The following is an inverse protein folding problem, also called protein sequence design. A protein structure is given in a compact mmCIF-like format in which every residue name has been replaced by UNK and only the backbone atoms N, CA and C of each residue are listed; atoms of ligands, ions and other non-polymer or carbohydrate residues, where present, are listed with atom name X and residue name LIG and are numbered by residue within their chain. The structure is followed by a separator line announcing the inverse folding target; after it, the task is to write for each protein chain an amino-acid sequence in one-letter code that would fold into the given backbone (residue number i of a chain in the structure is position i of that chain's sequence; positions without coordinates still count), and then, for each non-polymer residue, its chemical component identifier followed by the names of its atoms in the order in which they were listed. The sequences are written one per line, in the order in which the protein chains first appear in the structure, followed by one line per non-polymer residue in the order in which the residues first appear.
data_IF_534060010128
#
_entry.id   IF_534060010128
#
_cell.length_a   1.000
_cell.length_b   1.000
_cell.length_c   1.000
_cell.angle_alpha   90.00
_cell.angle_beta   90.00
_cell.angle_gamma   90.00
#
_symmetry.space_group_name_H-M   'P 1'
#
loop_
_entity.id
_entity.type
_entity.pdbx_description
1 polymer ?
#
# COMPACT_ATOMS: atom_id res chain seq x y z
N UNK A 1 20.92 -42.32 0.32
CA UNK A 1 21.51 -41.20 -0.19
C UNK A 1 19.97 -39.98 -0.45
N UNK A 2 18.86 -40.01 0.37
CA UNK A 2 17.75 -39.64 0.54
C UNK A 2 17.26 -38.83 1.94
N UNK A 3 18.42 -37.31 1.53
CA UNK A 3 17.62 -36.42 2.32
C UNK A 3 17.52 -34.96 1.55
N UNK A 4 17.48 -34.86 0.16
CA UNK A 4 17.50 -34.02 -0.57
C UNK A 4 15.99 -33.33 -1.04
N UNK A 5 15.50 -34.19 -1.03
CA UNK A 5 13.47 -34.09 -1.71
C UNK A 5 12.49 -33.32 -0.60
N UNK A 6 12.83 -33.13 0.73
CA UNK A 6 12.16 -32.71 1.53
C UNK A 6 12.17 -31.26 1.49
N UNK A 7 12.77 -30.51 1.13
CA UNK A 7 13.22 -28.91 1.91
C UNK A 7 11.83 -28.47 1.17
N UNK A 8 10.92 -28.59 0.13
CA UNK A 8 10.30 -27.76 -1.04
C UNK A 8 9.07 -27.66 0.30
N UNK A 9 8.59 -27.94 1.01
CA UNK A 9 7.05 -27.41 1.38
C UNK A 9 7.53 -26.84 2.91
N UNK A 10 8.49 -26.94 3.55
CA UNK A 10 8.31 -25.88 4.77
C UNK A 10 7.79 -24.56 4.30
N UNK A 11 6.74 -24.43 5.25
CA UNK A 11 6.28 -23.27 5.54
C UNK A 11 7.15 -21.93 5.16
N UNK A 12 7.68 -20.71 4.55
CA UNK A 12 8.77 -20.00 4.32
C UNK A 12 8.87 -19.04 5.76
N UNK A 13 8.73 -19.67 6.81
CA UNK A 13 8.33 -17.77 7.90
C UNK A 13 9.64 -17.34 7.91
N UNK A 14 9.98 -16.56 6.87
CA UNK A 14 11.34 -16.15 7.30
C UNK A 14 10.87 -14.42 6.77
N UNK A 15 11.60 -13.44 7.69
CA UNK A 15 12.24 -12.44 8.03
C UNK A 15 11.77 -11.23 7.23
N UNK A 16 11.09 -10.27 7.53
CA UNK A 16 10.65 -9.11 6.14
C UNK A 16 11.67 -8.92 5.54
N UNK A 17 13.00 -8.55 5.78
CA UNK A 17 14.40 -8.61 5.05
C UNK A 17 15.15 -9.25 4.16
N UNK A 18 14.50 -10.93 4.36
CA UNK A 18 14.67 -12.02 3.64
C UNK A 18 13.15 -12.33 2.49
N UNK A 19 12.12 -11.66 3.23
CA UNK A 19 11.42 -11.54 1.54
C UNK A 19 11.46 -10.54 1.20
N UNK A 20 12.01 -9.58 1.72
CA UNK A 20 12.28 -8.62 0.75
C UNK A 20 13.60 -9.12 -0.75
N UNK A 21 14.62 -9.53 -0.08
CA UNK A 21 15.73 -10.15 -1.04
C UNK A 21 14.79 -10.89 -1.65
N UNK A 22 14.07 -12.21 -1.24
CA UNK A 22 14.18 -13.31 -1.95
C UNK A 22 12.91 -12.78 -3.63
N UNK A 23 12.21 -11.80 -3.04
CA UNK A 23 10.90 -11.07 -3.69
C UNK A 23 11.70 -9.91 -4.62
N UNK A 24 12.78 -9.66 -4.78
CA UNK A 24 13.86 -9.15 -5.83
C UNK A 24 15.01 -10.47 -6.56
N UNK A 25 15.37 -11.26 -5.64
CA UNK A 25 16.61 -12.27 -6.48
C UNK A 25 15.74 -13.35 -6.54
N UNK A 26 14.83 -13.95 -6.14
CA UNK A 26 14.11 -15.40 -6.06
C UNK A 26 12.71 -15.52 -6.35
N UNK A 27 12.42 -15.06 -7.24
CA UNK A 27 10.53 -15.17 -8.10
C UNK A 27 10.06 -16.09 -8.31
N UNK A 28 10.87 -17.58 -8.47
CA UNK A 28 10.25 -18.72 -8.25
C UNK A 28 9.67 -18.97 -6.82
N UNK A 29 10.19 -18.20 -6.15
CA UNK A 29 10.04 -18.39 -4.45
C UNK A 29 8.61 -17.63 -4.28
N UNK A 30 7.96 -17.16 -5.17
CA UNK A 30 6.61 -16.23 -4.90
C UNK A 30 5.45 -16.92 -4.49
N UNK A 31 5.41 -18.45 -5.07
CA UNK A 31 4.52 -19.48 -5.06
C UNK A 31 4.42 -19.55 -3.40
N UNK A 32 5.24 -20.31 -2.85
CA UNK A 32 6.00 -20.97 -1.46
C UNK A 32 5.56 -19.78 -0.69
N UNK A 33 6.04 -18.10 -1.21
CA UNK A 33 5.62 -17.61 0.03
C UNK A 33 3.98 -16.86 -0.23
N UNK A 34 3.27 -16.74 -1.33
CA UNK A 34 1.78 -17.13 -1.54
C UNK A 34 1.02 -17.52 -0.58
N UNK A 35 1.37 -18.90 -0.47
CA UNK A 35 1.18 -20.09 0.92
C UNK A 35 1.10 -19.49 1.68
N UNK A 36 1.46 -18.58 2.73
CA UNK A 36 1.57 -17.74 4.01
C UNK A 36 0.09 -17.38 4.11
N UNK A 37 -0.47 -16.76 3.24
CA UNK A 37 -2.13 -16.55 3.43
C UNK A 37 -2.26 -14.76 3.04
N UNK A 38 -2.96 -14.09 2.62
CA UNK A 38 -3.49 -12.66 2.44
C UNK A 38 -3.13 -12.09 3.42
N UNK A 39 -3.36 -12.73 4.73
CA UNK A 39 -3.03 -11.46 5.97
C UNK A 39 -1.32 -11.36 6.24
N UNK A 40 -0.75 -12.11 5.41
CA UNK A 40 0.60 -11.65 5.33
C UNK A 40 1.84 -11.16 4.22
N UNK A 41 0.68 -11.57 3.19
CA UNK A 41 0.70 -10.64 2.15
C UNK A 41 0.73 -9.19 2.71
N UNK A 42 -0.20 -9.24 2.95
CA UNK A 42 -0.60 -7.76 2.72
C UNK A 42 -0.09 -6.77 4.09
N UNK A 43 0.40 -7.62 5.12
CA UNK A 43 1.57 -7.11 6.35
C UNK A 43 2.69 -6.94 5.80
N UNK A 44 2.98 -7.76 4.89
CA UNK A 44 4.49 -7.30 3.97
C UNK A 44 4.28 -6.04 3.12
N UNK A 45 2.69 -6.21 2.44
CA UNK A 45 3.13 -4.42 1.85
C UNK A 45 2.81 -3.45 2.49
N UNK A 46 2.09 -3.39 3.92
CA UNK A 46 1.92 -2.58 4.44
C UNK A 46 3.54 -1.83 5.68
N UNK A 47 4.26 -2.94 5.49
CA UNK A 47 5.66 -2.96 6.17
C UNK A 47 6.63 -2.01 5.12
N UNK A 48 6.59 -2.68 3.72
CA UNK A 48 6.89 -2.10 2.24
C UNK A 48 7.02 -0.79 2.00
N UNK A 49 5.22 -0.25 1.88
CA UNK A 49 4.98 0.92 2.09
C UNK A 49 5.51 1.56 3.34
N UNK A 50 5.28 2.06 4.36
CA UNK A 50 5.92 2.29 5.48
C UNK A 50 7.23 2.41 5.58
N UNK A 51 8.32 1.43 4.74
CA UNK A 51 9.81 1.78 4.76
C UNK A 51 9.70 2.99 3.86
N UNK A 52 8.96 2.91 2.86
CA UNK A 52 9.52 3.83 1.78
C UNK A 52 8.71 5.39 2.11
N UNK A 53 7.72 5.14 2.94
CA UNK A 53 6.97 6.58 3.10
C UNK A 53 7.73 7.18 4.24
N UNK A 54 8.60 6.29 5.04
CA UNK A 54 9.44 7.04 5.94
C UNK A 54 10.31 8.42 4.93
N UNK A 55 11.18 7.61 3.92
CA UNK A 55 12.50 7.91 2.95
C UNK A 55 11.30 9.48 2.35
N UNK A 56 10.14 9.07 1.56
CA UNK A 56 9.64 10.19 1.41
C UNK A 56 9.19 11.20 1.69
N UNK A 57 8.87 11.22 3.65
CA UNK A 57 8.34 12.43 4.45
C UNK A 57 10.08 12.98 4.82
N UNK A 58 10.97 12.51 4.92
CA UNK A 58 12.31 12.84 4.90
C UNK A 58 12.55 14.14 3.76
N UNK A 59 12.24 13.80 2.96
CA UNK A 59 12.60 14.35 1.86
C UNK A 59 11.51 15.48 1.99
N UNK A 60 10.54 15.52 2.26
CA UNK A 60 9.19 16.77 2.41
C UNK A 60 9.78 17.77 3.38
N UNK A 61 10.42 16.53 4.17
CA UNK A 61 10.53 17.53 5.51
C UNK A 61 12.01 18.53 5.47
N UNK A 62 12.56 17.85 4.38
CA UNK A 62 14.07 19.01 4.07
C UNK A 62 13.56 20.31 3.15
N UNK A 63 12.59 19.85 2.31
CA UNK A 63 12.03 20.58 1.64
C UNK A 63 10.95 21.80 2.10
N UNK A 64 10.38 21.43 3.06
CA UNK A 64 9.63 22.53 3.27
C UNK A 64 10.67 23.12 4.41
N UNK A 65 11.61 22.46 5.20
CA UNK A 65 12.83 23.59 5.64
C UNK A 65 13.21 24.49 4.81
N UNK A 66 13.34 24.21 3.49
CA UNK A 66 14.18 25.07 2.52
C UNK A 66 12.79 26.38 2.38
N UNK A 67 11.56 26.03 2.17
CA UNK A 67 10.63 26.60 1.46
C UNK A 67 10.17 28.04 2.77
N UNK A 68 10.28 27.61 4.01
CA UNK A 68 9.87 28.41 4.84
C UNK A 68 11.25 29.06 5.01
N UNK A 69 12.79 28.88 4.65
CA UNK A 69 13.57 29.76 4.48
C UNK A 69 13.22 30.64 3.07
N UNK A 70 13.27 30.35 2.45
CA UNK A 70 13.06 30.84 1.06
C UNK A 70 12.28 32.29 1.14
N UNK A 71 10.56 31.86 2.18
CA UNK A 71 9.45 32.60 2.58
C UNK A 71 10.36 33.46 3.48
N UNK A 72 11.08 33.03 4.29
CA UNK A 72 11.43 34.09 5.17
C UNK A 72 13.01 35.10 4.74
N UNK A 73 12.93 34.97 3.77
CA UNK A 73 14.33 35.98 2.59
C UNK A 73 13.57 37.06 2.23
N UNK A 74 12.47 35.96 0.87
CA UNK A 74 11.37 36.98 0.77
C UNK A 74 10.54 37.94 1.43
N UNK A 75 10.19 37.75 2.57
CA UNK A 75 9.57 38.65 3.37
C UNK A 75 10.71 39.79 3.75
N UNK A 76 11.78 39.00 4.08
CA UNK A 76 13.16 40.20 4.72
C UNK A 76 13.16 41.35 3.51
N UNK A 77 13.56 40.75 2.42
CA UNK A 77 14.20 41.58 1.11
C UNK A 77 13.07 42.34 0.22
N UNK A 78 11.68 41.68 0.53
CA UNK A 78 10.57 42.49 -0.70
C UNK A 78 9.39 43.15 0.15
N UNK A 79 8.90 42.62 0.96
CA UNK A 79 8.22 43.45 1.91
C UNK A 79 8.74 44.58 3.15
N UNK A 80 7.30 45.53 2.73
CA UNK A 80 7.73 46.46 3.33
C UNK A 80 7.75 46.14 5.10
N UNK A 81 8.27 47.22 5.73
CA UNK A 81 7.84 47.34 7.17
C UNK A 81 6.69 47.18 7.89
N UNK A 82 6.34 46.17 8.58
CA UNK A 82 5.06 46.13 9.14
C UNK A 82 4.88 45.26 10.37
N UNK A 83 4.31 45.94 11.21
CA UNK A 83 3.58 45.29 12.57
C UNK A 83 2.45 44.40 12.55
N UNK A 84 2.11 43.44 13.66
CA UNK A 84 0.74 42.86 13.87
C UNK A 84 1.11 43.64 14.97
N UNK A 85 -0.50 43.93 15.54
CA UNK A 85 -1.26 44.65 16.59
C UNK A 85 -2.39 43.89 17.25
N UNK A 86 -2.94 43.43 18.19
CA UNK A 86 -4.39 43.04 18.45
C UNK A 86 -5.49 42.41 16.99
N UNK A 87 -5.10 42.15 16.40
CA UNK A 87 -5.27 41.04 15.18
C UNK A 87 -5.48 42.11 13.56
N UNK A 88 -4.27 43.06 13.35
CA UNK A 88 -4.49 43.83 12.94
C UNK A 88 -3.18 44.49 12.83
N UNK A 89 -2.79 44.42 11.00
CA UNK A 89 -1.63 44.54 10.25
C UNK A 89 -1.28 46.12 9.97
N UNK A 90 -0.18 46.66 10.58
CA UNK A 90 0.07 48.16 10.13
C UNK A 90 1.00 47.71 8.89
N UNK A 91 1.58 48.67 8.12
CA UNK A 91 2.29 48.28 6.79
C UNK A 91 2.63 49.64 6.48
N UNK A 92 4.03 50.28 5.78
CA UNK A 92 4.18 51.32 5.43
C UNK A 92 4.25 50.80 3.79
N UNK A 93 2.83 51.23 2.82
CA UNK A 93 3.08 51.22 1.82
C UNK A 93 2.14 51.89 1.16
N UNK A 94 1.77 52.19 -0.23
CA UNK A 94 1.01 53.24 -1.05
C UNK A 94 0.16 52.46 -1.66
N UNK A 95 0.67 51.33 -2.06
CA UNK A 95 -0.30 50.43 -3.46
C UNK A 95 -0.01 48.91 -3.00
N UNK A 96 -0.77 48.19 -3.53
CA UNK A 96 -1.43 46.61 -3.48
C UNK A 96 0.50 45.73 -3.95
N UNK A 97 0.70 45.04 -2.74
CA UNK A 97 1.66 44.65 -3.36
C UNK A 97 1.39 42.87 -4.14
N UNK A 98 1.48 42.69 -5.44
CA UNK A 98 0.74 41.85 -5.88
C UNK A 98 2.54 40.97 -6.37
N UNK A 99 1.85 39.51 -6.04
CA UNK A 99 3.11 38.18 -5.88
C UNK A 99 2.28 37.44 -6.96
N UNK A 100 2.78 37.27 -8.00
CA UNK A 100 2.69 36.38 -8.88
C UNK A 100 3.71 35.67 -8.99
N UNK A 101 3.56 34.20 -9.95
CA UNK A 101 4.27 32.87 -10.00
C UNK A 101 5.28 32.54 -8.86
N UNK A 102 4.35 32.23 -7.69
CA UNK A 102 4.65 31.90 -6.54
C UNK A 102 4.88 29.90 -6.63
N UNK A 103 6.36 29.49 -6.03
CA UNK A 103 7.30 28.82 -6.37
C UNK A 103 6.21 27.10 -6.14
N UNK A 104 5.30 27.92 -4.65
CA UNK A 104 4.49 26.57 -4.39
C UNK A 104 3.60 26.37 -5.51
N UNK A 105 2.93 25.58 -6.17
CA UNK A 105 1.85 25.08 -7.19
C UNK A 105 0.44 25.40 -6.69
N UNK A 106 0.27 25.42 -4.94
CA UNK A 106 -1.19 25.61 -4.68
C UNK A 106 -1.83 26.55 -4.68
N UNK A 107 -0.43 27.88 -4.59
CA UNK A 107 -1.32 29.24 -4.69
C UNK A 107 -0.43 30.16 -5.80
N UNK A 108 -1.69 30.80 -6.61
CA UNK A 108 -1.38 31.27 -7.95
C UNK A 108 -1.30 32.72 -7.80
N UNK A 109 -1.38 33.26 -7.07
CA UNK A 109 -1.41 34.67 -6.61
C UNK A 109 -1.86 35.15 -4.99
N UNK A 110 -0.65 36.05 -4.33
CA UNK A 110 -0.53 36.63 -3.57
C UNK A 110 -0.78 38.02 -3.70
N UNK A 111 -1.87 38.57 -2.87
CA UNK A 111 -1.78 40.11 -3.02
C UNK A 111 -2.28 40.35 -1.30
N UNK A 112 -1.22 42.20 -1.04
CA UNK A 112 -0.77 42.31 0.10
C UNK A 112 -1.78 43.53 -0.18
N UNK A 113 -3.15 44.36 0.36
CA UNK A 113 -3.32 45.29 0.65
C UNK A 113 -3.72 45.85 1.91
N UNK A 114 -3.28 46.62 2.58
CA UNK A 114 -3.96 46.54 4.21
C UNK A 114 -4.13 48.14 4.21
N UNK A 115 -4.30 48.81 3.25
CA UNK A 115 -5.10 49.95 3.03
C UNK A 115 -6.73 49.98 2.92
N UNK A 116 -7.24 48.87 2.69
CA UNK A 116 -8.54 48.67 2.59
C UNK A 116 -9.30 48.23 3.53
N UNK A 117 -10.33 49.27 4.06
CA UNK A 117 -10.83 48.84 5.85
C UNK A 117 -12.39 48.28 5.76
N UNK A 118 -13.00 48.63 4.94
CA UNK A 118 -14.47 48.40 5.11
C UNK A 118 -14.11 47.45 3.83
N UNK A 119 -15.50 46.48 4.16
CA UNK A 119 -15.80 45.03 3.31
C UNK A 119 -16.11 45.13 2.30
N UNK A 120 -16.95 46.44 1.98
CA UNK A 120 -17.09 46.61 0.07
C UNK A 120 -16.11 47.36 -0.36
N UNK A 121 -15.06 47.98 0.18
CA UNK A 121 -14.01 48.06 -0.99
C UNK A 121 -13.27 46.62 -1.20
N UNK A 122 -12.95 46.07 -0.48
CA UNK A 122 -12.23 44.75 -0.10
C UNK A 122 -13.25 43.52 -1.61
N UNK A 123 -14.31 43.81 -1.33
CA UNK A 123 -15.11 42.68 -1.95
C UNK A 123 -15.15 43.63 -3.33
N UNK A 124 -15.14 44.53 -3.48
CA UNK A 124 -15.12 45.29 -5.02
C UNK A 124 -13.63 44.57 -5.31
N UNK A 125 -12.34 45.43 -4.63
CA UNK A 125 -11.12 44.98 -4.98
C UNK A 125 -10.89 43.37 -5.66
N UNK A 126 -11.34 42.94 -4.88
CA UNK A 126 -11.39 41.06 -5.33
C UNK A 126 -12.18 41.15 -6.47
N UNK A 127 -13.55 41.44 -6.79
CA UNK A 127 -14.11 41.27 -7.99
C UNK A 127 -13.34 41.46 -9.24
N UNK A 128 -12.36 43.06 -9.00
CA UNK A 128 -11.24 43.58 -9.45
C UNK A 128 -10.32 42.40 -10.09
N UNK A 129 -9.71 41.88 -8.80
CA UNK A 129 -8.86 40.82 -9.25
C UNK A 129 -8.88 39.59 -9.52
N UNK A 130 -9.95 39.30 -10.11
CA UNK A 130 -10.45 37.80 -10.06
C UNK A 130 -9.71 37.14 -11.06
N UNK A 131 -9.25 36.01 -10.40
CA UNK A 131 -7.91 34.98 -11.52
C UNK A 131 -8.78 33.36 -11.06
N UNK A 132 -8.73 32.74 -11.81
CA UNK A 132 -8.79 30.92 -11.82
C UNK A 132 -7.37 30.68 -11.01
N UNK A 133 -8.07 29.58 -10.10
CA UNK A 133 -6.64 28.94 -9.17
C UNK A 133 -7.21 29.99 -7.65
N UNK A 134 -6.14 29.75 -6.48
CA UNK A 134 -6.29 30.13 -5.61
C UNK A 134 -5.53 31.32 -5.05
N UNK A 135 -6.24 32.43 -5.17
CA UNK A 135 -5.74 33.81 -4.46
C UNK A 135 -5.61 34.15 -2.98
N UNK A 136 -4.78 34.69 -2.28
CA UNK A 136 -4.40 35.01 -0.72
C UNK A 136 -4.70 36.35 -1.32
N UNK A 137 -5.52 37.28 -0.41
CA UNK A 137 -5.45 38.16 0.19
C UNK A 137 -5.01 38.46 1.28
N UNK A 138 -4.23 39.58 1.77
CA UNK A 138 -3.89 39.87 3.15
C UNK A 138 -4.28 41.78 3.16
N UNK A 139 -5.29 41.54 3.63
CA UNK A 139 -6.35 43.25 4.17
C UNK A 139 -5.69 43.23 5.39
N UNK A 140 -5.96 44.49 5.89
CA UNK A 140 -5.57 45.23 7.48
C UNK A 140 -5.84 44.14 8.43
N UNK A 141 -7.23 43.52 8.56
CA UNK A 141 -7.34 43.19 9.70
C UNK A 141 -7.83 41.22 9.19
N UNK A 142 -7.97 40.84 8.08
CA UNK A 142 -8.18 39.41 7.38
C UNK A 142 -7.68 38.92 6.36
N UNK A 143 -7.05 37.60 6.34
CA UNK A 143 -6.40 36.68 5.11
C UNK A 143 -7.91 36.28 4.58
N UNK A 144 -7.96 36.70 3.26
CA UNK A 144 -9.00 36.05 2.63
C UNK A 144 -8.42 34.96 1.69
N UNK A 145 -8.68 33.78 1.62
CA UNK A 145 -8.49 32.68 0.69
C UNK A 145 -9.66 32.52 -0.11
N UNK A 146 -9.42 33.05 -1.84
CA UNK A 146 -10.57 32.38 -2.87
C UNK A 146 -9.99 31.30 -3.58
N UNK A 147 -10.49 30.58 -4.08
CA UNK A 147 -10.65 29.24 -4.51
C UNK A 147 -11.35 28.98 -6.01
N UNK A 148 -10.88 29.88 -7.03
CA UNK A 148 -11.92 29.79 -8.24
C UNK A 148 -11.45 28.55 -8.73
N UNK A 149 -12.37 28.02 -9.63
CA UNK A 149 -12.02 26.61 -10.47
C UNK A 149 -13.36 27.25 -11.48
N UNK A 150 -12.89 26.66 -12.80
CA UNK A 150 -13.85 26.97 -13.76
C UNK A 150 -15.06 26.54 -14.08
N UNK A 151 -16.31 27.04 -14.09
CA UNK A 151 -17.49 26.22 -13.55
C UNK A 151 -18.36 25.93 -12.56
N UNK A 152 -17.43 26.15 -11.12
CA UNK A 152 -17.75 25.86 -10.12
C UNK A 152 -17.55 27.02 -9.07
N UNK A 153 -18.58 27.51 -8.44
CA UNK A 153 -18.47 28.60 -7.50
C UNK A 153 -17.56 28.98 -6.83
N UNK A 154 -17.10 29.96 -7.07
CA UNK A 154 -16.13 30.70 -5.89
C UNK A 154 -16.00 30.61 -4.63
N UNK A 155 -14.78 29.75 -3.75
CA UNK A 155 -15.22 29.56 -2.33
C UNK A 155 -14.28 30.43 -2.20
N UNK A 156 -14.60 31.29 -1.17
CA UNK A 156 -14.42 32.41 -0.44
C UNK A 156 -14.03 32.12 1.12
N UNK A 157 -12.73 31.67 2.03
CA UNK A 157 -12.60 31.53 3.11
C UNK A 157 -11.76 32.61 3.74
N UNK A 158 -12.37 33.30 4.74
CA UNK A 158 -12.39 34.31 5.38
C UNK A 158 -11.76 33.97 6.62
N UNK A 159 -10.15 34.58 7.07
CA UNK A 159 -9.54 34.40 8.13
C UNK A 159 -9.35 35.63 9.51
N UNK A 160 -9.27 35.86 10.33
CA UNK A 160 -8.92 36.76 10.83
C UNK A 160 -7.34 37.01 11.34
N UNK A 161 -6.55 37.21 11.63
CA UNK A 161 -5.15 37.77 11.85
C UNK A 161 -4.74 36.90 13.51
N UNK A 162 -6.33 37.23 13.99
CA UNK A 162 -5.98 37.27 15.94
C UNK A 162 -6.36 35.35 15.51
N UNK A 163 -7.43 34.26 14.59
CA UNK A 163 -7.73 33.35 14.92
C UNK A 163 -6.41 32.89 14.10
N UNK A 164 -5.69 32.99 13.25
CA UNK A 164 -4.53 32.55 12.74
C UNK A 164 -3.25 32.32 13.47
N UNK A 165 -3.44 33.90 14.39
CA UNK A 165 -2.07 33.85 15.13
C UNK A 165 -2.21 32.61 16.23
N UNK A 166 -3.34 32.49 16.85
CA UNK A 166 -3.37 31.67 18.18
C UNK A 166 -3.52 30.12 17.70
N UNK A 167 -4.33 29.49 16.36
CA UNK A 167 -3.76 28.83 15.68
C UNK A 167 -2.32 27.92 15.62
N UNK A 168 -1.33 29.13 15.20
CA UNK A 168 -0.22 28.67 14.96
C UNK A 168 1.03 28.90 16.13
N UNK A 169 0.43 30.22 16.61
CA UNK A 169 1.81 30.73 17.28
C UNK A 169 1.18 30.80 19.04
N UNK A 170 0.14 30.37 19.05
CA UNK A 170 -0.44 30.33 20.44
C UNK A 170 -1.27 31.71 20.94
N UNK A 171 -1.69 31.41 21.78
CA UNK A 171 -2.83 32.59 22.90
C UNK A 171 -2.27 33.85 23.34
N UNK A 172 -1.22 33.60 23.37
CA UNK A 172 0.04 34.83 24.03
C UNK A 172 0.44 36.24 23.07
N UNK A 173 0.55 35.82 21.74
CA UNK A 173 0.79 36.40 21.02
C UNK A 173 -0.45 37.81 20.92
N UNK A 174 -0.01 38.84 21.03
CA UNK A 174 -0.63 40.25 21.52
C UNK A 174 -0.24 41.36 20.15
N UNK A 175 0.80 41.22 19.69
CA UNK A 175 2.04 42.11 18.87
C UNK A 175 3.30 41.04 18.05
N UNK A 176 3.59 41.75 16.98
CA UNK A 176 5.09 41.35 16.48
C UNK A 176 5.49 42.09 15.44
N UNK A 177 6.72 42.83 15.27
CA UNK A 177 7.50 43.54 14.08
C UNK A 177 7.33 42.52 12.69
N UNK A 178 7.90 42.29 11.39
CA UNK A 178 8.50 41.97 10.61
C UNK A 178 9.67 41.15 11.57
N UNK A 179 10.53 41.56 11.51
CA UNK A 179 12.03 41.25 12.45
C UNK A 179 11.24 40.25 13.40
N UNK A 180 10.68 40.25 14.39
CA UNK A 180 10.13 38.84 14.92
C UNK A 180 9.81 37.67 14.36
N UNK A 181 8.54 38.04 13.30
CA UNK A 181 8.10 37.11 12.31
C UNK A 181 9.35 35.59 11.74
N UNK A 182 10.52 37.12 10.99
CA UNK A 182 11.90 36.20 10.77
C UNK A 182 12.02 35.62 11.10
N UNK A 183 12.51 36.34 12.40
CA UNK A 183 13.96 35.53 13.39
C UNK A 183 12.76 34.46 14.03
N UNK A 184 11.49 34.50 13.95
CA UNK A 184 10.84 32.77 14.41
C UNK A 184 10.64 32.10 13.24
N UNK A 185 10.28 32.79 12.14
CA UNK A 185 10.55 31.50 11.10
C UNK A 185 12.23 31.02 10.96
N UNK A 186 13.00 31.46 10.81
CA UNK A 186 14.38 30.59 11.24
C UNK A 186 14.78 30.29 12.11
N UNK A 187 14.34 30.63 13.24
CA UNK A 187 14.38 29.78 14.72
C UNK A 187 14.10 28.71 14.62
N UNK A 188 14.53 27.73 16.00
CA UNK A 188 14.23 26.72 16.71
C UNK A 188 12.46 26.43 17.09
N UNK A 189 12.26 27.68 17.22
CA UNK A 189 10.64 27.57 17.51
C UNK A 189 9.47 26.98 17.14
N UNK A 190 10.12 26.84 15.31
CA UNK A 190 8.90 26.22 14.33
C UNK A 190 9.62 24.58 14.58
N UNK A 191 10.48 24.28 15.15
CA UNK A 191 10.50 22.69 15.25
C UNK A 191 9.07 22.06 15.87
N UNK A 192 8.15 22.85 16.57
CA UNK A 192 6.69 22.40 17.15
C UNK A 192 5.86 22.28 15.38
N UNK A 193 5.72 22.92 14.43
CA UNK A 193 4.94 23.29 13.54
C UNK A 193 5.90 21.97 12.02
N UNK A 194 6.88 21.61 12.61
CA UNK A 194 7.55 21.09 11.74
C UNK A 194 7.54 19.40 11.82
N UNK A 195 7.62 19.32 13.61
CA UNK A 195 6.89 17.92 14.14
C UNK A 195 5.27 17.55 13.54
N UNK A 196 4.82 18.60 13.63
CA UNK A 196 3.54 17.97 13.37
C UNK A 196 2.83 18.15 11.80
N UNK A 197 4.08 18.61 10.70
CA UNK A 197 3.99 18.55 9.33
C UNK A 197 4.70 17.11 9.45
N UNK A 198 5.62 16.61 10.00
CA UNK A 198 6.13 15.47 9.66
C UNK A 198 5.25 14.23 9.72
N UNK A 199 4.76 14.51 10.96
CA UNK A 199 3.74 13.26 11.12
C UNK A 199 2.56 13.46 10.16
N UNK A 200 1.71 14.76 10.23
CA UNK A 200 0.57 14.55 9.39
C UNK A 200 0.90 14.23 7.66
N UNK A 201 2.05 14.39 7.25
CA UNK A 201 2.37 13.89 6.04
C UNK A 201 2.81 12.92 5.50
N UNK A 202 3.39 11.53 6.84
CA UNK A 202 4.02 10.92 7.23
C UNK A 202 2.54 9.56 6.94
N UNK A 203 1.78 10.05 7.82
CA UNK A 203 0.36 9.50 7.83
C UNK A 203 -0.32 9.59 6.09
N UNK A 204 -0.75 11.16 5.91
CA UNK A 204 -1.25 11.28 4.22
C UNK A 204 -0.96 10.69 2.97
N UNK A 205 0.50 10.62 3.47
CA UNK A 205 1.58 9.62 2.53
C UNK A 205 1.86 7.93 2.41
N UNK A 206 1.21 7.49 3.66
CA UNK A 206 1.32 6.27 4.11
C UNK A 206 0.17 5.78 3.16
N UNK A 207 -1.03 6.43 4.15
CA UNK A 207 -2.29 5.97 3.99
C UNK A 207 -2.38 6.26 1.72
N UNK A 208 -1.96 7.18 1.07
CA UNK A 208 -2.23 7.00 -1.13
C UNK A 208 -1.07 6.21 -0.77
N UNK A 209 -0.30 5.73 -0.54
CA UNK A 209 1.18 4.49 -1.07
C UNK A 209 0.37 3.53 -0.56
N UNK A 210 -0.40 2.67 0.45
CA UNK A 210 -0.82 1.57 0.79
C UNK A 210 -2.09 1.73 -0.28
N UNK A 211 -3.00 2.75 -0.82
CA UNK A 211 -3.97 2.54 -1.72
C UNK A 211 -3.71 2.60 -3.13
N UNK A 212 -2.61 3.08 -3.34
CA UNK A 212 -1.90 2.80 -4.86
C UNK A 212 -1.48 1.50 -4.81
N UNK A 213 -0.83 0.93 -4.13
CA UNK A 213 0.13 -0.35 -4.05
C UNK A 213 -1.00 -1.34 -4.20
N UNK A 214 -2.24 -1.11 -3.18
CA UNK A 214 -3.13 -2.22 -3.08
C UNK A 214 -4.01 -2.13 -4.95
N UNK A 215 -4.39 -1.21 -5.14
CA UNK A 215 -4.51 -0.77 -6.77
C UNK A 215 -4.03 -1.91 -7.41
N UNK A 216 -2.62 -1.42 -7.78
CA UNK A 216 -1.35 -1.84 -8.90
C UNK A 216 -1.20 -3.23 -8.32
N UNK A 217 -1.45 -3.70 -7.35
CA UNK A 217 -1.67 -5.37 -6.85
C UNK A 217 -2.32 -6.07 -7.49
N UNK A 218 -3.74 -5.61 -7.29
CA UNK A 218 -4.91 -6.06 -8.13
C UNK A 218 -4.79 -5.50 -9.60
N UNK A 219 -4.36 -5.24 -9.84
CA UNK A 219 -4.29 -4.62 -11.82
C UNK A 219 -3.37 -6.30 -12.35
N UNK A 220 -2.04 -6.21 -11.52
CA UNK A 220 -1.08 -7.49 -11.74
C UNK A 220 -1.66 -8.08 -11.62
N UNK A 221 -2.54 -8.95 -10.75
CA UNK A 221 -2.98 -9.73 -10.07
C UNK A 221 -4.29 -10.50 -11.38
N UNK A 222 -5.40 -9.24 -11.56
CA UNK A 222 -5.93 -9.35 -13.29
C UNK A 222 -5.11 -9.80 -14.25
N UNK A 223 -4.05 -9.52 -14.62
CA UNK A 223 -3.29 -9.88 -15.72
C UNK A 223 -2.63 -11.16 -15.49
N UNK A 224 -1.89 -11.48 -14.30
CA UNK A 224 -1.77 -12.96 -13.60
C UNK A 224 -2.80 -14.04 -13.45
N UNK A 225 -3.95 -13.50 -13.36
CA UNK A 225 -5.03 -14.52 -13.83
C UNK A 225 -5.19 -14.59 -15.17
N UNK A 226 -5.42 -13.74 -16.28
CA UNK A 226 -5.37 -13.62 -17.90
C UNK A 226 -4.15 -14.62 -18.23
N UNK A 227 -3.54 -14.69 -17.65
CA UNK A 227 -1.63 -15.45 -18.28
C UNK A 227 -1.82 -17.15 -17.73
N UNK A 228 -2.92 -16.65 -16.23
CA UNK A 228 -3.16 -18.46 -16.12
C UNK A 228 -4.45 -19.05 -17.18
N UNK A 229 -5.03 -18.83 -17.55
CA UNK A 229 -5.98 -18.76 -18.74
C UNK A 229 -5.15 -19.37 -19.83
N UNK A 230 -4.49 -18.42 -20.21
CA UNK A 230 -3.45 -18.77 -21.45
C UNK A 230 -2.70 -20.11 -21.44
N UNK A 231 -1.87 -20.15 -20.08
CA UNK A 231 -0.97 -21.14 -19.72
C UNK A 231 -1.96 -22.46 -19.47
N UNK A 232 -3.58 -22.37 -19.31
CA UNK A 232 -4.61 -23.30 -19.00
C UNK A 232 -4.32 -24.32 -17.52
N UNK A 233 -3.38 -23.02 -16.65
CA UNK A 233 -3.39 -24.00 -14.92
C UNK A 233 -4.56 -23.43 -14.19
N UNK A 234 -5.31 -23.62 -13.20
CA UNK A 234 -6.03 -23.53 -12.32
C UNK A 234 -5.42 -22.89 -11.15
N UNK A 235 -5.33 -21.44 -10.91
CA UNK A 235 -4.94 -21.21 -9.47
C UNK A 235 -5.32 -20.17 -9.14
N UNK A 236 -5.77 -20.32 -7.59
CA UNK A 236 -6.45 -19.85 -6.94
C UNK A 236 -6.53 -17.84 -7.33
N UNK A 237 -7.33 -16.96 -7.25
CA UNK A 237 -7.17 -15.64 -7.29
C UNK A 237 -6.02 -14.72 -6.18
N UNK A 238 -6.49 -15.28 -5.16
CA UNK A 238 -6.10 -14.99 -4.02
C UNK A 238 -4.19 -15.32 -3.86
N UNK A 239 -4.46 -16.33 -4.55
CA UNK A 239 -2.63 -16.81 -4.75
C UNK A 239 -1.98 -16.29 -5.67
N UNK A 240 -2.53 -16.01 -6.73
CA UNK A 240 -2.32 -15.01 -7.85
C UNK A 240 -1.80 -13.46 -7.45
N UNK A 241 -2.72 -12.96 -6.61
CA UNK A 241 -2.81 -11.67 -5.67
C UNK A 241 -1.67 -11.62 -4.86
N UNK A 242 -1.51 -12.75 -3.91
CA UNK A 242 -0.40 -12.70 -3.14
C UNK A 242 0.96 -12.48 -4.36
N UNK A 243 1.34 -13.50 -4.97
CA UNK A 243 2.48 -13.05 -5.63
C UNK A 243 2.51 -12.02 -6.18
N UNK A 244 1.42 -11.29 -6.90
CA UNK A 244 1.28 -9.61 -7.49
C UNK A 244 2.01 -9.05 -6.15
N UNK A 245 1.76 -9.19 -5.07
CA UNK A 245 2.81 -8.32 -3.96
C UNK A 245 3.97 -7.97 -3.76
N UNK A 246 4.30 -9.77 -4.14
CA UNK A 246 5.93 -9.79 -3.95
C UNK A 246 6.24 -9.14 -5.13
N UNK A 247 6.08 -9.80 -5.95
CA UNK A 247 6.37 -8.63 -7.54
C UNK A 247 7.00 -7.46 -7.62
N UNK A 248 6.37 -7.03 -6.65
CA UNK A 248 5.85 -5.20 -6.74
C UNK A 248 7.03 -4.79 -5.88
N UNK A 249 8.17 -5.56 -5.24
CA UNK A 249 8.94 -5.29 -4.14
C UNK A 249 10.15 -4.23 -4.74
N UNK A 250 10.61 -5.23 -6.05
CA UNK A 250 11.72 -4.38 -6.74
C UNK A 250 10.72 -3.30 -7.57
N UNK A 251 9.47 -3.02 -8.38
CA UNK A 251 9.25 -1.84 -8.97
C UNK A 251 9.17 -0.57 -8.21
N UNK A 252 9.08 -1.21 -6.61
CA UNK A 252 8.56 0.00 -5.23
C UNK A 252 10.08 0.64 -4.59
N UNK A 253 11.40 -0.69 -4.65
CA UNK A 253 12.66 -0.14 -4.14
C UNK A 253 12.94 0.52 -5.36
N UNK A 254 12.92 0.71 -6.67
CA UNK A 254 13.67 1.38 -8.02
C UNK A 254 12.87 3.11 -8.06
N UNK A 255 11.17 2.65 -7.51
CA UNK A 255 10.57 4.23 -7.52
C UNK A 255 11.43 5.23 -6.49
N UNK A 256 11.02 4.25 -5.11
CA UNK A 256 12.39 5.09 -4.31
C UNK A 256 13.11 5.61 -4.62
N UNK A 257 14.03 5.18 -5.05
CA UNK A 257 15.63 5.22 -5.75
C UNK A 257 15.66 6.24 -6.16
N UNK A 258 14.05 6.46 -7.76
CA UNK A 258 14.39 7.48 -8.62
C UNK A 258 14.14 8.67 -7.80
N UNK A 259 12.54 8.58 -6.55
CA UNK A 259 12.30 9.95 -5.96
C UNK A 259 13.66 10.61 -5.23
N UNK A 260 14.21 9.52 -4.61
CA UNK A 260 15.80 10.00 -3.95
C UNK A 260 16.80 10.75 -5.25
N UNK A 261 16.81 10.40 -5.91
CA UNK A 261 18.08 10.71 -6.97
C UNK A 261 17.50 11.69 -7.68
N UNK A 262 16.03 11.83 -7.74
CA UNK A 262 15.49 13.55 -8.29
C UNK A 262 15.19 14.39 -7.18
N UNK A 263 15.71 14.21 -6.05
CA UNK A 263 15.64 14.74 -5.27
C UNK A 263 16.83 15.85 -5.14
N UNK A 264 18.28 15.10 -5.34
CA UNK A 264 19.23 15.86 -5.81
C UNK A 264 19.75 16.52 -6.78
N UNK A 265 18.87 16.04 -7.99
CA UNK A 265 18.94 16.17 -9.56
C UNK A 265 17.53 16.75 -10.03
N UNK A 266 17.68 17.43 -11.09
CA UNK A 266 16.60 17.60 -12.05
C UNK A 266 16.15 16.62 -12.93
N UNK A 267 16.87 15.48 -12.66
CA UNK A 267 16.72 13.90 -13.45
C UNK A 267 15.94 13.47 -13.86
N UNK A 268 14.85 13.81 -14.57
CA UNK A 268 13.58 13.31 -15.28
C UNK A 268 13.68 11.85 -16.50
N UNK A 269 13.12 10.91 -16.11
CA UNK A 269 13.40 9.71 -16.92
C UNK A 269 11.77 9.73 -17.33
N UNK A 270 10.90 9.93 -18.62
CA UNK A 270 10.35 9.94 -19.16
C UNK A 270 9.94 8.48 -18.94
N UNK A 271 8.29 7.82 -18.49
CA UNK A 271 7.82 6.37 -18.27
C UNK A 271 8.46 5.53 -17.45
N UNK A 272 9.09 6.35 -16.54
CA UNK A 272 10.12 5.80 -15.75
C UNK A 272 9.16 4.52 -15.20
N UNK A 273 7.76 5.17 -14.32
CA UNK A 273 6.65 4.46 -13.70
C UNK A 273 5.92 3.07 -14.63
N UNK A 274 6.28 3.26 -15.60
CA UNK A 274 5.89 2.25 -16.85
C UNK A 274 6.53 1.27 -16.95
N UNK A 275 7.41 1.43 -17.28
CA UNK A 275 8.88 0.82 -17.25
C UNK A 275 8.77 -0.18 -16.04
N UNK A 276 9.17 0.42 -14.99
CA UNK A 276 9.60 -0.73 -13.89
C UNK A 276 8.52 -1.64 -13.57
N UNK A 277 6.74 -0.81 -13.47
CA UNK A 277 6.27 -1.80 -13.09
C UNK A 277 5.64 -2.73 -14.14
N UNK A 278 6.35 -2.62 -15.50
CA UNK A 278 6.24 -3.59 -16.61
C UNK A 278 7.27 -5.17 -15.94
N UNK A 279 8.40 -4.31 -14.46
CA UNK A 279 8.99 -5.89 -14.57
C UNK A 279 8.38 -6.76 -13.38
N UNK A 280 7.28 -6.11 -12.69
CA UNK A 280 5.84 -7.03 -11.86
C UNK A 280 5.45 -8.03 -12.86
N UNK A 281 4.84 -7.28 -13.83
CA UNK A 281 3.97 -8.14 -15.10
C UNK A 281 4.74 -9.38 -15.26
N UNK A 282 6.05 -8.82 -15.95
CA UNK A 282 7.11 -10.06 -16.29
C UNK A 282 7.43 -11.18 -15.45
N UNK A 283 7.54 -10.72 -14.13
CA UNK A 283 8.23 -11.58 -13.20
C UNK A 283 6.45 -12.32 -12.68
N UNK A 284 5.66 -12.27 -12.50
CA UNK A 284 4.46 -12.66 -12.20
C UNK A 284 3.92 -13.47 -13.23
N UNK A 285 4.52 -13.43 -14.66
CA UNK A 285 4.14 -14.46 -15.92
C UNK A 285 5.12 -15.19 -15.78
N UNK A 286 6.16 -14.73 -15.43
CA UNK A 286 7.73 -16.58 -15.42
C UNK A 286 7.06 -16.77 -14.44
N UNK A 287 6.75 -16.88 -13.08
CA UNK A 287 6.34 -17.09 -12.32
C UNK A 287 5.12 -18.57 -12.65
N UNK A 288 4.12 -17.65 -12.91
CA UNK A 288 3.05 -18.95 -13.69
C UNK A 288 3.40 -19.68 -14.46
N UNK A 289 4.59 -19.76 -15.46
CA UNK A 289 4.73 -20.44 -16.33
C UNK A 289 5.40 -21.60 -15.83
N UNK A 290 7.02 -21.21 -14.27
CA UNK A 290 7.45 -21.96 -13.64
C UNK A 290 6.30 -22.94 -12.81
N UNK A 291 5.47 -22.78 -12.73
CA UNK A 291 4.72 -23.09 -12.14
C UNK A 291 3.95 -24.29 -12.73
N UNK A 292 3.34 -23.92 -14.17
CA UNK A 292 2.77 -24.54 -15.35
C UNK A 292 3.85 -26.03 -15.13
N UNK A 293 5.55 -25.54 -15.54
CA UNK A 293 6.30 -26.23 -15.85
C UNK A 293 6.60 -27.71 -14.84
N UNK A 294 6.49 -27.20 -13.53
CA UNK A 294 6.73 -28.03 -12.12
C UNK A 294 4.99 -29.06 -12.22
N UNK A 295 4.09 -28.24 -12.90
CA UNK A 295 2.52 -29.17 -12.38
C UNK A 295 3.14 -30.34 -13.70
N UNK A 296 2.97 -30.10 -14.89
CA UNK A 296 3.08 -31.13 -16.04
C UNK A 296 4.67 -31.92 -15.65
N UNK A 297 5.29 -31.44 -14.99
CA UNK A 297 6.22 -32.48 -14.57
C UNK A 297 5.81 -33.61 -13.36
N UNK A 298 4.88 -33.16 -12.38
CA UNK A 298 3.93 -33.91 -11.60
C UNK A 298 3.44 -34.83 -11.97
N UNK A 299 2.09 -33.97 -13.48
CA UNK A 299 1.22 -35.45 -14.15
C UNK A 299 2.12 -36.27 -14.38
N UNK A 300 3.33 -36.36 -15.30
CA UNK A 300 4.14 -37.52 -15.57
C UNK A 300 4.77 -38.28 -14.66
N UNK A 301 5.17 -37.72 -13.35
CA UNK A 301 5.57 -38.73 -12.71
C UNK A 301 4.48 -39.56 -12.16
N UNK A 302 3.19 -39.22 -11.78
CA UNK A 302 1.71 -39.51 -11.29
C UNK A 302 1.38 -40.48 -12.36
N UNK A 303 1.44 -40.68 -13.62
CA UNK A 303 1.37 -41.38 -14.86
C UNK A 303 1.94 -42.26 -14.64
N UNK A 304 3.21 -42.53 -14.68
CA UNK A 304 4.35 -43.15 -14.35
C UNK A 304 3.86 -44.22 -13.16
N UNK A 305 4.25 -43.72 -11.87
CA UNK A 305 3.75 -44.59 -10.51
C UNK A 305 2.22 -44.85 -11.21
N UNK A 306 1.21 -44.41 -11.59
CA UNK A 306 -0.10 -45.17 -12.25
C UNK A 306 0.30 -46.51 -12.62
N UNK A 307 1.21 -46.41 -14.10
CA UNK A 307 1.42 -47.29 -14.90
C UNK A 307 2.33 -48.41 -14.15
N UNK A 308 3.14 -48.62 -13.24
CA UNK A 308 3.84 -49.31 -12.58
C UNK A 308 2.92 -50.27 -11.00
N UNK A 309 1.94 -48.76 -10.96
CA UNK A 309 0.73 -50.01 -9.47
C UNK A 309 0.27 -50.85 -10.61
N UNK A 310 -0.06 -50.76 -12.07
CA UNK A 310 -0.98 -51.52 -12.74
C UNK A 310 -0.53 -52.30 -13.34
N UNK A 311 0.99 -52.70 -13.26
CA UNK A 311 1.66 -53.76 -13.58
C UNK A 311 1.64 -55.04 -12.66
N UNK A 312 2.10 -54.13 -11.02
CA UNK A 312 2.27 -54.75 -10.24
C UNK A 312 0.65 -55.68 -9.89
N UNK A 313 -0.22 -54.71 -9.82
CA UNK A 313 -1.35 -54.80 -9.69
C UNK A 313 -1.28 -56.56 -10.84
N UNK A 314 -1.48 -56.52 -11.79
CA UNK A 314 -1.64 -57.70 -12.82
C UNK A 314 -0.52 -58.32 -12.64
N UNK A 315 0.72 -58.41 -12.13
CA UNK A 315 1.69 -59.23 -11.63
C UNK A 315 0.76 -60.28 -10.55
N UNK A 316 0.71 -59.47 -9.38
CA UNK A 316 -0.11 -60.30 -8.21
C UNK A 316 -1.12 -61.00 -9.13
N UNK A 317 -2.02 -60.35 -9.81
CA UNK A 317 -3.43 -61.51 -10.43
C UNK A 317 -2.71 -62.46 -11.01
N UNK A 318 -1.61 -62.89 -12.18
CA UNK A 318 -1.00 -63.88 -12.44
C UNK A 318 -0.26 -64.57 -11.44
N UNK A 319 0.01 -63.85 -10.67
CA UNK A 319 0.90 -64.84 -9.25
C UNK A 319 -0.31 -65.62 -8.74
N UNK A 320 -1.83 -65.03 -8.33
CA UNK A 320 -3.01 -65.57 -7.99
C UNK A 320 -3.42 -66.69 -8.85
N UNK A 321 -3.59 -66.22 -10.02
CA UNK A 321 -4.34 -67.36 -11.18
C UNK A 321 -3.24 -68.61 -11.70
N UNK A 322 -2.02 -67.96 -11.18
CA UNK A 322 -1.24 -69.28 -11.43
C UNK A 322 -1.10 -70.14 -9.92
N UNK A 323 -2.03 -70.09 -8.90
CA UNK A 323 -1.75 -71.03 -7.78
C UNK A 323 -3.28 -71.16 -8.06
N UNK A 324 -3.45 -72.31 -9.09
CA UNK A 324 -4.89 -73.50 -8.80
C UNK A 324 -4.42 -74.19 -7.87
N UNK A 325 -5.89 -75.07 -7.76
CA UNK A 325 -6.43 -75.44 -6.12
C UNK A 325 -5.27 -76.78 -6.34
N UNK A 326 -5.11 -76.94 -4.52
CA UNK A 326 -4.80 -77.92 -3.70
C UNK A 326 -6.56 -78.78 -3.48
N UNK A 327 -6.67 -79.67 -4.58
CA UNK A 327 -7.42 -80.85 -4.36
C UNK A 327 -8.67 -80.46 -3.24
N UNK A 328 -10.12 -80.51 -3.57
CA UNK A 328 -10.66 -81.01 -3.41
C UNK A 328 -11.17 -82.76 -3.93
N UNK A 329 -10.93 -83.70 -3.08
CA UNK A 329 -11.71 -84.87 -3.51
C UNK A 329 -12.45 -85.18 -2.36
N UNK A 330 -13.43 -85.50 -2.66
CA UNK A 330 -15.09 -86.00 -1.87
C UNK A 330 -14.73 -87.27 -1.27
N UNK A 331 -15.55 -87.30 0.12
CA UNK A 331 -16.00 -88.46 0.52
C UNK A 331 -17.45 -87.82 1.96
N UNK A 332 -18.62 -88.26 1.33
CA UNK A 332 -19.79 -88.11 1.96
C UNK A 332 -19.92 -88.79 3.48
N UNK A 333 -21.35 -87.99 3.98
CA UNK A 333 -21.54 -88.35 5.17
C UNK A 333 -21.34 -89.43 6.12
N UNK A 334 -21.61 -89.59 7.52
CA UNK A 334 -22.61 -90.44 8.33
C UNK A 334 -22.89 -90.17 9.62
N UNK A 335 -24.22 -89.70 9.94
CA UNK A 335 -24.90 -89.38 10.80
C UNK A 335 -24.72 -90.62 12.02
N UNK A 336 -25.20 -89.51 13.33
CA UNK A 336 -26.03 -90.52 14.48
C UNK A 336 -23.96 -90.21 15.67
N UNK A 337 -25.10 -89.76 16.88
CA UNK A 337 -26.19 -89.27 17.82
C UNK A 337 -25.90 -88.75 18.78
N UNK A 338 -27.11 -88.01 19.43
CA UNK A 338 -27.28 -87.04 20.61
C UNK A 338 -26.14 -86.45 21.49
N UNK A 339 -27.14 -86.03 22.58
CA UNK A 339 -27.63 -85.17 23.59
C UNK A 339 -27.86 -84.25 23.95
N UNK A 340 -29.03 -83.28 23.43
CA UNK A 340 -29.42 -82.20 24.94
C UNK A 340 -28.44 -81.44 25.50
N UNK A 341 -28.84 -80.42 26.05
CA UNK A 341 -30.09 -79.55 26.88
C UNK A 341 -30.17 -78.09 26.51
N UNK A 342 -31.55 -77.98 27.08
CA UNK A 342 -32.09 -76.27 26.80
C UNK A 342 -31.57 -75.98 27.82
N UNK A 343 -31.82 -74.43 27.86
CA UNK A 343 -32.63 -73.27 28.08
C UNK A 343 -32.50 -71.84 27.70
N UNK A 344 -33.82 -71.75 27.16
CA UNK A 344 -34.05 -69.93 26.97
C UNK A 344 -33.78 -68.77 28.20
N UNK A 345 -33.88 -67.83 27.73
CA UNK A 345 -34.92 -66.92 27.82
C UNK A 345 -34.45 -65.11 27.45
N UNK A 346 -35.33 -64.95 26.62
CA UNK A 346 -35.36 -63.28 26.68
C UNK A 346 -35.32 -62.35 27.15
N UNK A 347 -36.25 -60.81 26.68
CA UNK A 347 -35.49 -59.73 26.11
C UNK A 347 -35.72 -58.56 26.95
N UNK A 348 -35.13 -57.82 27.32
CA UNK A 348 -35.40 -56.08 27.18
C UNK A 348 -34.25 -55.65 26.91
N UNK A 349 -34.35 -53.54 26.13
CA UNK A 349 -35.55 -53.08 26.17
C UNK A 349 -34.32 -51.70 26.12
N UNK A 350 -35.63 -50.84 25.75
CA UNK A 350 -35.61 -49.21 25.44
C UNK A 350 -34.00 -48.48 24.64
N UNK A 351 -34.49 -48.06 23.40
CA UNK A 351 -34.35 -46.76 23.13
C UNK A 351 -35.08 -45.69 23.88
N UNK A 352 -34.40 -44.45 24.07
CA UNK A 352 -34.07 -43.34 22.84
C UNK A 352 -33.23 -42.19 23.29
N UNK A 353 -32.42 -41.54 22.17
CA UNK A 353 -32.47 -40.41 21.84
C UNK A 353 -32.62 -39.30 22.59
N UNK A 354 -31.79 -37.88 22.29
CA UNK A 354 -31.81 -36.73 23.26
C UNK A 354 -30.51 -35.98 23.57
N UNK A 355 -30.22 -35.14 22.41
CA UNK A 355 -29.69 -33.47 22.13
C UNK A 355 -28.88 -32.86 23.22
N UNK A 356 -28.35 -32.06 22.89
CA UNK A 356 -27.97 -30.74 23.06
C UNK A 356 -26.61 -30.89 24.08
N UNK A 357 -25.30 -29.62 24.38
CA UNK A 357 -25.73 -28.26 23.23
C UNK A 357 -24.39 -28.86 22.46
#
# INVERSE_FOLDING_TARGET
MEEKEDEKYRVVNINFFKKVWYSITKFEKYPEMATEGLGRALKYLAMMCAFITAFMTISSFIEMKKVVFDLSEYIEQNIPEFSYEDGQIQMDTEEPIIIDNIQYDGINRIIINPLLESDEEKEKFEAENDATGVTIYFFKNQIVMRTKVDNIDTKISPYTYKDFVQNYAGNDVKSFSKTQLIEYMRSSKMNNFYGKYMISSFISLLLVEIMITLIDALEIAAFGWLTTIITRIRIRFVAIYNMAIYALTLPMILNMLYIIVNYFTTFTISYFQVAYITIAYIYLAAVIFLLKDDLLKKLEEVEKIKKEQEKVREEIKEQEENKEPESKEEKEPKDEDKTDDENKDTPNGQEPDGSEA
#
